data_IF_225144467212
#
_entry.id   IF_225144467212
#
_cell.length_a   1.000
_cell.length_b   1.000
_cell.length_c   1.000
_cell.angle_alpha   90.00
_cell.angle_beta   90.00
_cell.angle_gamma   90.00
#
_symmetry.space_group_name_H-M   'P 1'
#
loop_
_entity.id
_entity.type
_entity.pdbx_description
1 polymer ?
#
# COMPACT_ATOMS: atom_id res chain seq x y z
N UNK A 1 15.27 0.15 6.22
CA UNK A 1 15.86 -1.14 5.90
C UNK A 1 15.17 -2.47 6.32
N UNK A 2 15.91 -2.59 7.46
CA UNK A 2 15.98 -3.73 8.49
C UNK A 2 14.74 -4.16 8.37
N UNK A 3 13.46 -3.48 8.28
CA UNK A 3 11.95 -3.89 8.63
C UNK A 3 11.29 -4.36 7.25
N UNK A 4 11.97 -4.41 6.01
CA UNK A 4 12.00 -4.21 4.72
C UNK A 4 12.67 -5.55 4.43
N UNK A 5 13.96 -6.42 5.24
CA UNK A 5 14.57 -7.10 4.75
C UNK A 5 14.13 -8.24 5.69
N UNK A 6 14.05 -7.77 6.65
CA UNK A 6 13.12 -8.48 8.04
C UNK A 6 11.25 -9.59 7.16
N UNK A 7 10.81 -8.44 7.07
CA UNK A 7 9.18 -8.51 5.63
C UNK A 7 9.97 -9.63 4.46
N UNK A 8 10.41 -9.49 3.94
CA UNK A 8 10.89 -10.42 2.48
C UNK A 8 11.43 -11.73 3.09
N UNK A 9 12.17 -11.40 3.99
CA UNK A 9 12.49 -12.99 4.23
C UNK A 9 11.73 -13.76 5.03
N UNK A 10 10.97 -12.88 6.13
CA UNK A 10 9.56 -13.53 6.89
C UNK A 10 8.51 -14.19 5.84
N UNK A 11 7.99 -13.19 4.81
CA UNK A 11 7.09 -13.34 3.87
C UNK A 11 7.77 -14.91 2.95
N UNK A 12 9.25 -14.64 2.69
CA UNK A 12 10.05 -15.84 1.57
C UNK A 12 9.28 -17.29 2.43
N UNK A 13 10.13 -16.97 4.16
CA UNK A 13 9.82 -18.07 5.06
C UNK A 13 8.36 -18.92 4.73
N UNK A 14 7.21 -18.04 5.20
CA UNK A 14 6.13 -17.94 5.19
C UNK A 14 5.72 -18.60 4.02
N UNK A 15 6.66 -18.82 2.92
CA UNK A 15 6.15 -19.62 1.77
C UNK A 15 6.54 -21.11 1.85
N UNK A 16 7.43 -21.24 2.39
CA UNK A 16 8.22 -22.56 2.72
C UNK A 16 7.34 -23.53 3.57
N UNK A 17 6.83 -22.87 4.45
CA UNK A 17 6.97 -23.61 5.78
C UNK A 17 4.81 -24.14 5.33
N UNK A 18 5.14 -25.38 5.87
CA UNK A 18 3.23 -26.26 5.18
C UNK A 18 2.79 -26.16 6.26
N UNK A 19 3.40 -26.26 7.61
CA UNK A 19 2.99 -26.68 8.68
C UNK A 19 1.86 -25.67 9.02
N UNK A 20 0.43 -26.11 9.86
CA UNK A 20 -0.66 -25.88 10.00
C UNK A 20 -0.39 -25.01 11.37
N UNK A 21 0.52 -25.32 11.93
CA UNK A 21 0.06 -25.19 13.57
C UNK A 21 1.26 -24.05 13.09
N UNK A 22 2.20 -23.94 12.77
CA UNK A 22 3.27 -22.57 12.95
C UNK A 22 2.65 -21.36 12.20
N UNK A 23 1.68 -21.74 10.79
CA UNK A 23 0.91 -20.73 10.36
C UNK A 23 0.02 -20.23 11.25
N UNK A 24 -1.08 -21.02 12.16
CA UNK A 24 -1.69 -20.73 13.04
C UNK A 24 -0.92 -19.67 14.47
N UNK A 25 0.20 -19.97 14.70
CA UNK A 25 0.36 -19.14 15.39
C UNK A 25 1.28 -17.63 15.07
N UNK A 26 1.87 -18.17 13.68
CA UNK A 26 1.91 -16.71 12.98
C UNK A 26 0.68 -15.63 12.64
N UNK A 27 -0.64 -16.53 12.43
CA UNK A 27 -1.67 -16.20 12.09
C UNK A 27 -2.11 -15.11 13.75
N UNK A 28 -2.05 -15.78 14.61
CA UNK A 28 -2.44 -15.38 16.35
C UNK A 28 -1.52 -14.15 16.73
N UNK A 29 -0.11 -14.29 16.49
CA UNK A 29 0.28 -13.48 16.66
C UNK A 29 1.04 -11.88 15.83
N UNK A 30 0.14 -11.61 14.33
CA UNK A 30 -0.43 -10.66 13.94
C UNK A 30 -1.83 -10.24 14.08
N UNK A 31 -2.30 -11.18 14.79
CA UNK A 31 -3.47 -10.59 15.22
C UNK A 31 -3.64 -9.78 16.40
N UNK A 32 -2.57 -10.64 17.02
CA UNK A 32 -2.32 -9.85 18.54
C UNK A 32 -2.15 -8.43 18.50
N UNK A 33 -0.61 -8.76 17.48
CA UNK A 33 -0.50 -7.15 17.17
C UNK A 33 -1.03 -6.27 16.63
N UNK A 34 -2.35 -6.61 16.01
CA UNK A 34 -3.19 -5.96 15.48
C UNK A 34 -4.33 -5.03 16.63
N UNK A 35 -4.61 -5.62 17.44
CA UNK A 35 -5.62 -5.71 18.69
C UNK A 35 -4.56 -4.77 19.61
N UNK A 36 -3.60 -4.55 19.32
CA UNK A 36 -3.00 -3.85 20.61
C UNK A 36 -2.36 -2.32 19.80
N UNK A 37 -2.58 -2.39 18.76
CA UNK A 37 -2.30 -1.67 18.08
C UNK A 37 -3.28 0.16 18.16
N UNK A 38 -2.78 1.43 18.09
CA UNK A 38 -3.68 2.40 18.12
C UNK A 38 -4.44 2.80 17.07
N UNK A 39 -4.24 1.80 15.54
CA UNK A 39 -4.91 2.37 14.33
C UNK A 39 -6.01 0.71 14.32
N UNK A 40 -6.40 0.32 15.37
CA UNK A 40 -6.93 -0.94 15.28
C UNK A 40 -8.60 -0.60 14.48
N UNK A 41 -9.54 0.48 14.29
CA UNK A 41 -10.61 0.86 14.04
C UNK A 41 -10.23 0.70 12.15
N UNK A 42 -9.22 1.28 11.69
CA UNK A 42 -8.54 1.20 10.56
C UNK A 42 -8.11 -0.28 9.97
N UNK A 43 -7.38 -0.72 10.74
CA UNK A 43 -6.91 -2.36 10.34
C UNK A 43 -7.80 -3.43 10.61
N UNK A 44 -9.60 -2.93 11.22
CA UNK A 44 -10.39 -4.27 11.71
C UNK A 44 -11.15 -4.34 10.17
N UNK A 45 -11.36 -2.54 9.59
CA UNK A 45 -11.89 -2.49 8.28
C UNK A 45 -11.46 -3.55 6.98
N UNK A 46 -9.87 -3.34 7.11
CA UNK A 46 -9.60 -4.19 6.37
C UNK A 46 -9.03 -5.57 6.19
N UNK A 47 -9.08 -5.93 7.70
CA UNK A 47 -9.19 -7.27 8.16
C UNK A 47 -10.67 -8.21 7.24
N UNK A 48 -11.73 -7.04 7.61
CA UNK A 48 -13.02 -7.66 6.47
C UNK A 48 -13.06 -8.38 5.22
N UNK A 49 -12.13 -7.23 4.33
CA UNK A 49 -11.66 -7.53 3.13
C UNK A 49 -10.97 -8.68 3.01
N UNK A 50 -9.68 -9.30 3.77
CA UNK A 50 -9.01 -10.30 3.87
C UNK A 50 -9.59 -11.65 4.05
N UNK A 51 -10.87 -11.42 5.16
CA UNK A 51 -11.99 -12.43 6.01
C UNK A 51 -12.81 -12.86 4.16
N UNK A 52 -12.79 -12.19 3.87
CA UNK A 52 -13.70 -12.42 2.52
C UNK A 52 -12.80 -13.17 1.20
N UNK A 53 -11.42 -12.77 1.22
CA UNK A 53 -10.71 -13.45 -0.04
C UNK A 53 -10.32 -14.78 0.66
N UNK A 54 -10.06 -15.24 2.06
CA UNK A 54 -9.55 -16.55 3.09
C UNK A 54 -10.93 -17.14 2.49
N UNK A 55 -12.13 -16.77 2.78
CA UNK A 55 -13.40 -17.20 2.38
C UNK A 55 -13.57 -17.77 1.07
N UNK A 56 -13.04 -17.07 0.18
CA UNK A 56 -12.96 -17.35 -1.68
C UNK A 56 -12.21 -18.83 -1.73
N UNK A 57 -10.57 -18.45 -0.81
CA UNK A 57 -9.79 -19.54 -1.04
C UNK A 57 -10.64 -20.82 -0.41
N UNK A 58 -11.12 -20.63 0.56
CA UNK A 58 -12.11 -22.31 0.78
C UNK A 58 -12.88 -22.79 0.21
N UNK A 59 -13.88 -21.41 0.00
CA UNK A 59 -14.70 -22.19 -1.46
C UNK A 59 -14.49 -22.50 -2.80
N UNK A 60 -13.51 -21.86 -3.32
CA UNK A 60 -12.28 -22.55 -4.42
C UNK A 60 -12.17 -24.07 -3.96
N UNK A 61 -11.35 -24.27 -2.58
CA UNK A 61 -10.93 -25.71 -3.01
C UNK A 61 -12.28 -26.39 -2.87
N UNK A 62 -13.33 -26.03 -2.34
CA UNK A 62 -14.27 -27.09 -2.14
C UNK A 62 -14.73 -27.36 -4.01
N UNK A 63 -15.44 -26.52 -4.67
CA UNK A 63 -15.33 -26.69 -5.87
C UNK A 63 -14.66 -27.62 -6.38
N UNK A 64 -13.24 -27.07 -6.51
CA UNK A 64 -12.24 -27.99 -7.04
C UNK A 64 -12.08 -29.31 -6.43
N UNK A 65 -12.67 -29.62 -5.54
CA UNK A 65 -13.11 -30.65 -5.47
C UNK A 65 -12.06 -31.43 -4.41
N UNK A 66 -11.11 -30.57 -4.12
CA UNK A 66 -9.75 -30.97 -3.13
C UNK A 66 -10.39 -30.97 -1.75
N UNK A 67 -9.22 -31.99 -1.41
CA UNK A 67 -9.05 -31.83 0.31
C UNK A 67 -9.40 -30.89 0.98
N UNK A 68 -10.49 -30.22 1.75
CA UNK A 68 -10.43 -28.75 2.62
C UNK A 68 -9.37 -28.98 3.33
N UNK A 69 -8.47 -27.81 3.05
CA UNK A 69 -6.97 -27.59 3.98
C UNK A 69 -7.50 -26.33 4.49
N UNK A 70 -6.80 -26.12 5.95
CA UNK A 70 -6.71 -24.89 6.37
C UNK A 70 -5.42 -24.19 5.74
N UNK A 71 -4.72 -24.93 5.28
CA UNK A 71 -2.75 -24.71 5.14
C UNK A 71 -3.09 -23.16 4.12
N UNK A 72 -3.58 -23.49 3.22
CA UNK A 72 -3.95 -22.36 1.76
C UNK A 72 -4.31 -20.98 2.58
N UNK A 73 -5.21 -21.66 3.12
CA UNK A 73 -6.35 -20.14 3.83
C UNK A 73 -5.63 -19.20 4.65
N UNK A 74 -4.91 -19.94 5.71
CA UNK A 74 -4.35 -19.61 6.87
C UNK A 74 -2.74 -19.34 6.13
N UNK A 75 -2.28 -19.49 4.75
CA UNK A 75 -1.14 -18.96 4.61
C UNK A 75 -0.95 -17.70 3.84
N UNK A 76 -2.41 -17.56 2.96
CA UNK A 76 -2.73 -16.11 2.63
C UNK A 76 -3.04 -15.15 3.31
N UNK A 77 -3.77 -15.43 4.78
CA UNK A 77 -4.30 -15.04 6.02
C UNK A 77 -2.78 -14.01 6.93
N UNK A 78 -1.98 -15.20 6.79
CA UNK A 78 -1.15 -14.54 7.61
C UNK A 78 0.20 -13.78 6.94
N UNK A 79 -0.04 -13.77 5.31
CA UNK A 79 1.12 -13.10 4.80
C UNK A 79 0.27 -11.87 4.27
N UNK A 80 -0.94 -11.45 4.46
CA UNK A 80 -1.47 -10.32 3.94
C UNK A 80 -1.86 -9.46 5.20
N UNK A 81 -1.74 -10.26 6.70
CA UNK A 81 -1.78 -10.07 7.58
C UNK A 81 -0.54 -9.23 8.44
N UNK A 82 0.84 -9.65 7.97
CA UNK A 82 2.06 -9.16 7.93
C UNK A 82 2.61 -8.09 6.90
N UNK A 83 1.85 -8.35 6.00
CA UNK A 83 2.03 -7.30 4.98
C UNK A 83 1.04 -5.72 5.53
N UNK A 84 0.43 -6.31 5.89
CA UNK A 84 -0.32 -5.15 6.82
C UNK A 84 -0.23 -4.68 8.08
N UNK A 85 0.47 -5.73 8.55
CA UNK A 85 1.22 -4.60 9.78
C UNK A 85 2.48 -3.99 9.51
N UNK A 86 3.12 -4.98 8.58
CA UNK A 86 4.25 -3.89 8.16
C UNK A 86 3.68 -2.55 7.58
N UNK A 87 2.92 -2.01 6.63
CA UNK A 87 2.28 -0.80 6.06
C UNK A 87 1.46 0.23 7.42
N UNK A 88 1.15 -0.84 8.32
CA UNK A 88 0.80 0.11 9.51
C UNK A 88 1.73 1.00 10.54
N UNK A 89 2.96 -0.07 10.34
CA UNK A 89 3.92 0.46 11.87
C UNK A 89 5.14 1.46 10.73
N UNK A 90 4.97 1.40 9.20
CA UNK A 90 5.75 1.84 8.83
C UNK A 90 5.89 3.45 8.10
N UNK A 91 6.69 4.47 7.98
CA UNK A 91 6.33 5.80 7.80
C UNK A 91 6.54 5.68 6.06
N UNK A 92 6.20 6.98 5.34
CA UNK A 92 6.63 7.03 4.45
C UNK A 92 7.98 7.41 3.87
N UNK A 93 8.67 7.71 4.42
CA UNK A 93 9.75 7.85 4.71
C UNK A 93 10.76 7.24 5.17
N UNK A 94 10.61 5.95 6.01
CA UNK A 94 11.11 4.72 5.91
C UNK A 94 11.12 4.05 4.81
N UNK A 95 10.27 4.18 3.80
CA UNK A 95 10.38 3.29 2.91
C UNK A 95 11.19 3.71 1.69
N UNK A 96 10.74 5.14 1.33
CA UNK A 96 11.85 5.66 0.69
C UNK A 96 13.25 5.33 0.94
N UNK A 97 13.84 5.58 2.67
CA UNK A 97 15.05 4.92 2.99
C UNK A 97 15.27 3.99 2.52
N UNK A 98 14.44 2.68 2.97
CA UNK A 98 14.82 1.36 2.15
C UNK A 98 14.80 1.06 0.91
N UNK A 99 14.73 2.35 0.19
CA UNK A 99 15.35 2.21 -0.96
C UNK A 99 16.20 2.98 -1.04
N UNK A 100 17.28 2.99 -0.49
CA UNK A 100 18.54 3.63 -0.78
C UNK A 100 19.50 3.15 -1.78
N UNK A 101 19.33 1.78 -1.60
CA UNK A 101 20.19 1.45 -2.96
C UNK A 101 20.02 1.57 -4.43
N UNK A 102 19.16 2.03 -4.55
CA UNK A 102 18.68 2.88 -5.78
C UNK A 102 19.67 3.57 -5.92
N UNK A 103 20.11 4.01 -6.98
CA UNK A 103 21.18 4.84 -7.34
C UNK A 103 20.54 6.77 -7.41
N UNK A 104 21.76 7.59 -7.08
CA UNK A 104 20.95 8.60 -6.41
C UNK A 104 19.99 9.70 -7.06
N UNK A 105 19.64 9.42 -9.20
CA UNK A 105 18.70 10.10 -9.63
C UNK A 105 17.14 9.25 -8.78
N UNK A 106 17.56 7.81 -8.92
CA UNK A 106 15.89 7.07 -8.73
C UNK A 106 15.53 7.31 -7.30
N UNK A 107 16.35 7.64 -6.33
CA UNK A 107 15.85 8.03 -5.03
C UNK A 107 15.63 9.39 -4.62
N UNK A 108 16.16 10.41 -5.99
CA UNK A 108 15.79 11.33 -5.40
C UNK A 108 14.05 11.45 -6.66
N UNK A 109 14.06 10.66 -7.60
CA UNK A 109 12.96 10.57 -7.98
C UNK A 109 11.68 9.94 -7.08
N UNK A 110 11.79 8.73 -6.59
CA UNK A 110 11.18 8.15 -5.59
C UNK A 110 10.60 9.13 -4.37
N UNK A 111 11.58 9.97 -4.08
CA UNK A 111 11.23 10.99 -2.95
C UNK A 111 10.49 11.94 -3.01
N UNK A 112 10.57 12.37 -4.52
CA UNK A 112 9.83 13.41 -4.89
C UNK A 112 8.13 12.88 -5.58
N UNK A 113 8.40 11.96 -5.82
CA UNK A 113 6.80 10.85 -5.85
C UNK A 113 6.29 10.86 -4.85
N UNK A 114 6.64 9.95 -4.03
CA UNK A 114 5.72 9.84 -2.79
C UNK A 114 5.24 11.47 -1.88
N UNK A 115 5.83 12.01 -2.00
CA UNK A 115 5.99 13.45 -1.30
C UNK A 115 4.93 14.46 -1.97
N UNK A 116 4.98 14.20 -3.58
CA UNK A 116 3.62 14.68 -4.48
C UNK A 116 2.63 14.44 -4.47
N UNK A 117 2.25 12.68 -4.29
CA UNK A 117 1.16 11.81 -4.03
C UNK A 117 0.14 12.62 -3.41
N UNK A 118 -0.01 12.90 -2.40
CA UNK A 118 -0.54 13.42 -1.35
C UNK A 118 -1.63 14.81 -1.42
N UNK A 119 -0.68 15.56 -2.64
CA UNK A 119 -0.58 16.97 -3.19
C UNK A 119 -1.61 16.74 -3.94
N UNK A 120 -0.93 15.92 -4.87
CA UNK A 120 -2.14 15.73 -6.36
C UNK A 120 -3.34 15.20 -5.96
N UNK A 121 -3.43 14.15 -4.90
CA UNK A 121 -5.16 13.76 -4.78
C UNK A 121 -5.76 14.89 -3.94
N UNK A 122 -5.27 16.03 -3.03
CA UNK A 122 -5.70 16.75 -2.57
C UNK A 122 -6.31 17.75 -3.83
N UNK A 123 -5.52 18.21 -4.84
CA UNK A 123 -5.54 18.89 -5.76
C UNK A 123 -6.73 18.32 -6.69
N UNK A 124 -6.91 16.78 -6.77
CA UNK A 124 -7.88 16.05 -7.34
C UNK A 124 -9.52 16.46 -6.80
N UNK A 125 -9.27 16.38 -5.39
CA UNK A 125 -10.58 16.78 -4.43
C UNK A 125 -10.84 18.09 -5.56
N UNK A 126 -10.16 19.15 -4.70
CA UNK A 126 -10.17 20.39 -5.17
C UNK A 126 -10.91 20.67 -6.54
N UNK A 127 -10.56 19.79 -7.37
CA UNK A 127 -10.83 19.91 -9.41
C UNK A 127 -12.71 18.90 -9.02
N UNK A 128 -12.38 18.08 -8.62
CA UNK A 128 -13.80 17.13 -8.47
C UNK A 128 -14.60 18.40 -7.76
N UNK A 129 -14.72 19.08 -6.90
CA UNK A 129 -15.66 20.08 -6.06
C UNK A 129 -15.68 20.95 -6.94
N UNK A 130 -14.73 21.54 -7.69
CA UNK A 130 -15.43 22.58 -8.87
C UNK A 130 -15.99 22.17 -9.76
N UNK A 131 -15.30 21.36 -10.72
CA UNK A 131 -16.87 20.58 -11.59
C UNK A 131 -17.95 19.94 -11.05
N UNK A 132 -18.08 19.85 -10.02
CA UNK A 132 -19.37 19.19 -9.40
C UNK A 132 -20.20 20.66 -9.25
N UNK A 133 -19.75 21.91 -8.62
CA UNK A 133 -20.53 22.94 -8.68
C UNK A 133 -20.62 23.42 -10.16
N UNK A 134 -20.40 23.04 -11.06
CA UNK A 134 -20.70 23.43 -12.65
C UNK A 134 -21.71 22.61 -13.08
N UNK A 135 -21.99 21.48 -12.58
CA UNK A 135 -23.28 20.62 -12.78
C UNK A 135 -22.45 19.80 -13.39
N UNK A 136 -21.00 19.33 -13.77
CA UNK A 136 -20.71 18.23 -14.17
C UNK A 136 -20.20 17.14 -13.03
N UNK A 137 -21.20 16.35 -13.10
CA UNK A 137 -21.55 14.59 -12.06
C UNK A 137 -20.83 14.02 -13.10
N UNK A 138 -19.74 13.83 -12.82
CA UNK A 138 -19.03 12.13 -12.57
C UNK A 138 -19.19 11.56 -13.91
N UNK A 139 -19.88 11.47 -15.51
CA UNK A 139 -19.55 10.13 -16.03
C UNK A 139 -18.31 10.58 -16.85
N UNK A 140 -17.95 11.84 -17.35
CA UNK A 140 -16.56 11.77 -17.89
C UNK A 140 -15.37 12.39 -17.08
N UNK A 141 -14.45 11.95 -17.23
CA UNK A 141 -13.30 11.67 -16.51
C UNK A 141 -12.11 12.91 -16.92
N UNK A 142 -12.44 13.48 -18.01
CA UNK A 142 -11.51 14.56 -18.77
C UNK A 142 -11.69 15.62 -18.14
N UNK A 143 -12.67 16.41 -17.48
CA UNK A 143 -12.57 17.67 -16.68
C UNK A 143 -11.95 17.63 -15.81
N UNK A 144 -11.66 16.47 -15.02
CA UNK A 144 -10.68 16.47 -14.05
C UNK A 144 -9.20 15.93 -14.17
N UNK A 145 -9.16 14.89 -15.14
CA UNK A 145 -7.76 14.61 -15.66
C UNK A 145 -6.86 15.60 -16.02
N UNK A 146 -7.61 16.41 -16.95
CA UNK A 146 -6.55 17.81 -18.21
C UNK A 146 -6.39 18.44 -17.22
N UNK A 147 -7.35 19.36 -16.02
CA UNK A 147 -6.64 20.45 -15.21
C UNK A 147 -5.38 19.45 -14.00
N UNK A 148 -5.86 18.22 -13.62
CA UNK A 148 -4.67 17.52 -13.00
C UNK A 148 -3.47 17.47 -13.52
N UNK A 149 -3.69 17.34 -15.16
CA UNK A 149 -1.95 17.01 -15.61
C UNK A 149 -1.60 18.08 -15.39
N UNK A 150 -2.04 19.53 -16.49
CA UNK A 150 -1.64 20.63 -16.80
C UNK A 150 -0.64 21.36 -15.32
N UNK A 151 -2.16 21.24 -14.00
CA UNK A 151 -1.43 21.90 -12.50
C UNK A 151 -0.21 20.59 -11.94
N UNK A 152 0.18 20.02 -12.32
CA UNK A 152 1.12 18.65 -12.28
C UNK A 152 2.27 19.26 -12.85
N UNK A 153 2.27 19.58 -14.02
CA UNK A 153 3.30 19.51 -15.16
C UNK A 153 3.83 21.24 -14.72
N UNK A 154 2.99 22.09 -14.33
CA UNK A 154 3.26 23.17 -14.19
C UNK A 154 4.42 23.55 -12.93
N UNK A 155 3.88 22.62 -12.04
CA UNK A 155 4.56 22.17 -10.54
C UNK A 155 5.69 21.74 -10.57
N UNK A 156 5.74 20.72 -11.44
CA UNK A 156 6.78 19.82 -11.96
C UNK A 156 8.31 20.75 -12.72
N UNK A 157 7.61 21.58 -13.74
CA UNK A 157 8.28 22.63 -13.96
C UNK A 157 9.41 23.07 -13.13
N UNK A 158 8.21 24.11 -11.85
CA UNK A 158 8.76 25.02 -10.58
C UNK A 158 9.45 24.34 -9.71
N UNK A 159 9.55 22.77 -9.64
CA UNK A 159 10.28 21.91 -8.98
C UNK A 159 11.46 21.93 -9.34
N UNK A 160 11.67 21.66 -10.89
CA UNK A 160 13.25 21.84 -11.57
C UNK A 160 13.93 22.67 -11.50
N UNK A 161 13.25 24.21 -11.57
CA UNK A 161 13.52 25.21 -11.78
C UNK A 161 14.28 25.84 -10.29
N UNK A 162 13.82 25.34 -9.26
CA UNK A 162 13.88 25.28 -7.96
C UNK A 162 15.05 24.44 -7.85
N UNK A 163 15.48 23.41 -8.03
CA UNK A 163 16.30 22.22 -7.75
C UNK A 163 17.59 23.23 -8.24
N UNK A 164 17.41 23.09 -10.19
CA UNK A 164 18.19 23.66 -10.52
C UNK A 164 18.62 24.66 -9.98
N UNK A 165 18.21 26.17 -9.59
CA UNK A 165 18.66 27.74 -8.82
C UNK A 165 19.42 27.39 -7.67
N UNK A 166 18.91 25.86 -6.76
CA UNK A 166 19.89 25.66 -5.97
C UNK A 166 21.11 24.50 -5.68
N UNK A 167 21.44 24.34 -6.96
CA UNK A 167 22.34 22.77 -7.30
C UNK A 167 23.06 23.87 -8.03
N UNK A 168 23.17 24.94 -8.37
CA UNK A 168 23.98 25.58 -9.34
C UNK A 168 24.44 26.90 -7.86
N UNK A 169 24.48 26.66 -6.79
CA UNK A 169 25.12 27.27 -5.69
C UNK A 169 25.71 26.07 -4.98
#
# INVERSE_FOLDING_TARGET
MIKLIALVLLSSWLILVSDARLLAVIFAVNLLLIYFSPRRAELVSRLRFLAILVGLVFLLQIIARQPVSLVPGLKVGALSLLVLTYTSLSSVSEISHSFRFLGPKNQLLLTLTLNLIPIILKEAQNIVLIQSSRGRRSINPLPIIVPLLHRTFQRAQQLALILEMKAGV
#
